data_IF_126501881185
#
_entry.id   IF_126501881185
#
_cell.length_a   1.000
_cell.length_b   1.000
_cell.length_c   1.000
_cell.angle_alpha   90.00
_cell.angle_beta   90.00
_cell.angle_gamma   90.00
#
_symmetry.space_group_name_H-M   'P 1'
#
loop_
_entity.id
_entity.type
_entity.pdbx_description
1 polymer ?
#
# COMPACT_ATOMS: atom_id res chain seq x y z
N UNK A 1 4.92 -22.99 7.77
CA UNK A 1 5.43 -22.53 6.43
C UNK A 1 5.90 -23.75 6.33
N UNK A 2 5.57 -23.95 4.53
CA UNK A 2 5.28 -25.03 4.29
C UNK A 2 6.55 -25.52 2.88
N UNK A 3 7.40 -24.21 2.86
CA UNK A 3 8.26 -23.75 1.46
C UNK A 3 9.91 -23.13 1.92
N UNK A 4 10.55 -23.56 1.47
CA UNK A 4 11.97 -22.56 1.74
C UNK A 4 11.96 -21.87 0.64
N UNK A 5 11.55 -22.36 -0.47
CA UNK A 5 11.68 -21.26 -1.83
C UNK A 5 10.33 -21.08 -2.54
N UNK A 6 9.77 -19.88 -2.40
CA UNK A 6 8.60 -19.49 -3.69
C UNK A 6 8.95 -18.50 -4.62
N UNK A 7 8.85 -19.25 -5.89
CA UNK A 7 8.76 -18.64 -7.04
C UNK A 7 7.62 -18.07 -8.07
N UNK A 8 8.05 -16.74 -8.11
CA UNK A 8 6.64 -16.16 -8.92
C UNK A 8 6.86 -15.82 -10.48
N UNK A 9 5.79 -16.06 -10.91
CA UNK A 9 5.48 -15.46 -11.97
C UNK A 9 5.63 -14.22 -12.42
N UNK A 10 5.62 -12.95 -13.19
CA UNK A 10 5.44 -11.57 -12.92
C UNK A 10 4.06 -10.95 -12.71
N UNK A 11 4.35 -11.27 -14.22
CA UNK A 11 2.49 -10.91 -15.40
C UNK A 11 1.77 -11.36 -15.03
N UNK A 12 0.57 -10.88 -14.59
CA UNK A 12 -0.63 -12.23 -14.33
C UNK A 12 -0.77 -12.17 -12.87
N UNK A 13 0.42 -12.50 -11.98
CA UNK A 13 0.58 -12.99 -10.70
C UNK A 13 1.08 -11.86 -9.53
N UNK A 14 1.78 -11.22 -9.98
CA UNK A 14 2.37 -9.99 -9.38
C UNK A 14 2.11 -8.58 -9.28
N UNK A 15 1.55 -8.66 -10.80
CA UNK A 15 1.32 -7.37 -11.25
C UNK A 15 0.47 -7.66 -12.17
N UNK A 16 -0.47 -7.03 -12.39
CA UNK A 16 -1.51 -6.38 -13.82
C UNK A 16 -1.31 -5.30 -14.10
N UNK A 17 -0.32 -6.10 -15.61
CA UNK A 17 0.44 -5.47 -16.86
C UNK A 17 -0.68 -5.45 -17.92
N UNK A 18 -1.83 -5.92 -17.81
CA UNK A 18 -2.63 -5.71 -18.87
C UNK A 18 -3.25 -4.68 -20.03
N UNK A 19 -3.00 -3.63 -19.19
CA UNK A 19 -3.38 -2.51 -19.61
C UNK A 19 -2.06 -2.17 -20.60
N UNK A 20 -0.67 -1.86 -20.35
CA UNK A 20 0.36 -2.08 -20.98
C UNK A 20 0.60 -2.49 -22.26
N UNK A 21 0.30 -3.79 -22.09
CA UNK A 21 0.72 -5.26 -22.62
C UNK A 21 -0.27 -5.07 -24.12
N UNK A 22 -1.99 -4.72 -23.38
CA UNK A 22 -2.98 -4.48 -24.54
C UNK A 22 -2.79 -3.26 -25.21
N UNK A 23 -2.15 -2.12 -24.75
CA UNK A 23 -1.68 -0.94 -25.13
C UNK A 23 -0.61 -1.00 -26.33
N UNK A 24 0.50 -1.98 -26.35
CA UNK A 24 1.41 -1.87 -26.64
C UNK A 24 0.73 -2.96 -28.12
N UNK A 25 0.09 -3.44 -28.21
CA UNK A 25 -0.86 -4.65 -28.78
C UNK A 25 -1.41 -3.62 -29.72
N UNK A 26 -2.11 -2.25 -29.33
CA UNK A 26 -2.62 -1.62 -30.15
C UNK A 26 -2.01 -0.55 -30.79
N UNK A 27 -0.93 -0.71 -30.15
CA UNK A 27 0.09 0.45 -31.31
C UNK A 27 0.81 -0.48 -32.28
N UNK A 28 1.41 -1.32 -32.17
CA UNK A 28 1.62 -2.68 -32.94
C UNK A 28 0.65 -2.61 -34.37
N UNK A 29 -0.80 -2.60 -33.68
CA UNK A 29 -1.25 -2.73 -35.27
C UNK A 29 -1.66 -1.61 -35.84
N UNK A 30 -1.78 -0.18 -34.93
CA UNK A 30 -1.52 0.72 -35.71
C UNK A 30 -0.60 1.13 -36.48
N UNK A 31 0.56 0.99 -36.36
CA UNK A 31 1.76 1.38 -37.18
C UNK A 31 2.09 0.02 -37.99
N UNK A 32 1.21 -0.64 -37.86
CA UNK A 32 1.47 -1.78 -39.27
C UNK A 32 0.25 -1.61 -39.64
N UNK A 33 -0.78 -0.56 -39.90
CA UNK A 33 -2.26 -0.35 -40.84
C UNK A 33 -3.07 -1.28 -40.47
N UNK A 34 -2.78 -2.16 -39.89
CA UNK A 34 -3.77 -3.40 -39.43
C UNK A 34 -4.96 -3.01 -38.63
N UNK A 35 -6.03 -4.04 -39.23
CA UNK A 35 -7.42 -3.79 -38.05
C UNK A 35 -6.94 -4.33 -36.85
N UNK A 36 -7.54 -3.66 -35.58
CA UNK A 36 -7.51 -4.21 -34.45
C UNK A 36 -8.76 -5.38 -34.29
N UNK A 37 -8.31 -6.48 -33.35
CA UNK A 37 -8.94 -7.90 -33.08
C UNK A 37 -9.89 -7.14 -32.16
N UNK A 38 -10.91 -8.11 -32.16
CA UNK A 38 -11.80 -7.76 -30.98
C UNK A 38 -11.36 -7.75 -29.84
N UNK A 39 -12.49 -7.07 -28.62
CA UNK A 39 -11.90 -6.98 -26.98
C UNK A 39 -11.49 -8.48 -26.37
N UNK A 40 -12.07 -9.62 -26.94
CA UNK A 40 -11.98 -11.34 -26.70
C UNK A 40 -10.60 -11.70 -26.88
N UNK A 41 -10.33 -11.46 -28.49
CA UNK A 41 -8.85 -11.71 -29.41
C UNK A 41 -7.79 -10.81 -28.54
N UNK A 42 -8.01 -9.67 -28.38
CA UNK A 42 -7.20 -9.12 -27.94
C UNK A 42 -6.39 -9.47 -26.39
N UNK A 43 -7.71 -9.84 -25.45
CA UNK A 43 -7.34 -10.39 -24.34
C UNK A 43 -6.36 -11.38 -24.48
N UNK A 44 -6.30 -12.26 -25.88
CA UNK A 44 -5.52 -13.78 -26.06
C UNK A 44 -3.83 -12.89 -25.95
N UNK A 45 -3.63 -12.22 -26.04
CA UNK A 45 -2.32 -11.86 -26.15
C UNK A 45 -1.64 -11.37 -24.58
N UNK A 46 -2.47 -11.55 -23.56
CA UNK A 46 -1.48 -11.66 -22.45
C UNK A 46 -1.48 -13.05 -22.15
N UNK A 47 -0.03 -12.72 -21.96
CA UNK A 47 0.83 -14.12 -21.44
C UNK A 47 1.28 -15.04 -22.69
N UNK A 48 0.72 -15.46 -23.82
CA UNK A 48 1.38 -15.90 -24.51
C UNK A 48 2.68 -15.34 -25.28
N UNK A 49 3.60 -15.99 -26.55
CA UNK A 49 4.65 -15.43 -27.01
C UNK A 49 3.91 -14.36 -28.38
N UNK A 50 4.32 -12.89 -28.06
CA UNK A 50 3.98 -12.24 -28.79
C UNK A 50 4.18 -12.65 -30.45
N UNK A 51 4.96 -12.98 -31.22
CA UNK A 51 4.74 -13.57 -31.93
C UNK A 51 3.66 -14.59 -32.61
N UNK A 52 3.75 -15.65 -31.93
CA UNK A 52 2.53 -16.77 -32.10
C UNK A 52 1.36 -15.87 -31.88
N UNK A 53 1.19 -14.93 -31.40
CA UNK A 53 -0.23 -14.39 -31.06
C UNK A 53 -0.58 -13.60 -32.11
N UNK A 54 0.26 -12.68 -32.53
CA UNK A 54 0.12 -11.57 -33.90
C UNK A 54 -0.48 -12.96 -34.90
N UNK A 55 0.74 -14.28 -34.93
CA UNK A 55 0.15 -14.82 -36.47
C UNK A 55 -1.44 -15.57 -35.75
N UNK A 56 -1.73 -15.75 -34.71
CA UNK A 56 -3.08 -16.84 -34.45
C UNK A 56 -3.93 -15.70 -34.30
N UNK A 57 -3.93 -14.63 -33.74
CA UNK A 57 -4.87 -14.02 -33.47
C UNK A 57 -5.19 -12.69 -34.46
N UNK A 58 -4.04 -12.07 -35.27
CA UNK A 58 -4.10 -11.01 -36.27
C UNK A 58 -4.10 -11.73 -37.11
N UNK A 59 -4.09 -13.38 -37.33
CA UNK A 59 -3.46 -13.57 -38.32
C UNK A 59 -2.38 -12.92 -39.97
N UNK A 60 -1.38 -12.41 -38.69
CA UNK A 60 -0.38 -12.02 -39.74
C UNK A 60 0.55 -13.32 -40.12
N UNK A 61 1.36 -12.75 -41.65
CA UNK A 61 2.46 -13.69 -41.84
C UNK A 61 3.53 -13.89 -40.22
N UNK A 62 4.55 -14.65 -40.37
CA UNK A 62 6.04 -14.72 -39.57
C UNK A 62 6.70 -12.92 -39.49
N UNK A 63 6.86 -12.85 -41.00
CA UNK A 63 7.33 -11.58 -40.98
C UNK A 63 7.06 -10.36 -40.55
N UNK A 64 5.46 -10.30 -40.97
CA UNK A 64 4.30 -9.01 -40.65
C UNK A 64 4.62 -9.15 -39.26
N UNK A 65 4.62 -10.25 -38.18
CA UNK A 65 4.54 -10.77 -36.96
C UNK A 65 5.68 -9.71 -36.13
N UNK A 66 6.73 -10.35 -36.78
CA UNK A 66 7.73 -10.06 -36.37
C UNK A 66 7.86 -8.58 -36.10
N UNK A 67 7.38 -7.69 -37.05
CA UNK A 67 7.73 -6.29 -37.66
C UNK A 67 6.82 -6.09 -36.31
N UNK A 68 5.43 -6.59 -35.98
CA UNK A 68 4.46 -5.47 -34.94
C UNK A 68 5.19 -6.18 -33.96
N UNK A 69 5.75 -7.10 -33.57
CA UNK A 69 6.75 -7.10 -32.16
C UNK A 69 7.47 -6.12 -32.42
N UNK A 70 8.38 -5.51 -33.10
CA UNK A 70 9.40 -4.51 -32.63
C UNK A 70 8.39 -3.63 -32.55
N UNK A 71 7.31 -3.15 -33.06
CA UNK A 71 6.72 -1.65 -32.58
C UNK A 71 6.07 -1.94 -31.63
N UNK A 72 5.73 -2.90 -31.04
CA UNK A 72 4.91 -3.42 -30.09
C UNK A 72 6.09 -3.02 -28.74
N UNK A 73 7.90 -3.40 -29.20
CA UNK A 73 8.48 -3.12 -27.95
C UNK A 73 9.45 -2.10 -27.95
N UNK A 74 9.07 -1.30 -29.07
CA UNK A 74 9.42 -0.20 -28.93
C UNK A 74 8.43 0.59 -28.09
N UNK A 75 7.14 0.47 -27.95
CA UNK A 75 5.66 1.21 -27.60
C UNK A 75 6.35 0.66 -25.90
N UNK A 76 6.52 -0.52 -25.76
CA UNK A 76 6.25 -0.95 -24.65
C UNK A 76 7.53 -0.85 -23.78
N UNK A 77 8.79 -0.75 -24.03
CA UNK A 77 9.46 -0.12 -23.24
C UNK A 77 9.49 1.03 -22.71
N UNK A 78 9.44 2.08 -23.68
CA UNK A 78 9.24 3.53 -23.81
C UNK A 78 7.72 4.10 -22.97
N UNK A 79 7.01 3.45 -22.69
CA UNK A 79 5.50 3.31 -21.94
C UNK A 79 4.75 2.39 -21.89
N UNK A 80 4.68 1.80 -21.78
CA UNK A 80 3.69 0.50 -21.68
C UNK A 80 4.15 -0.19 -20.45
N UNK A 81 5.63 -0.65 -19.71
CA UNK A 81 6.24 -1.10 -18.81
C UNK A 81 5.37 -0.70 -17.59
N UNK A 82 5.40 0.98 -17.77
CA UNK A 82 4.92 1.27 -16.88
C UNK A 82 3.20 1.35 -16.04
N UNK A 83 2.62 1.07 -17.88
CA UNK A 83 1.10 1.12 -17.16
C UNK A 83 0.81 -0.45 -16.59
N UNK A 84 1.20 -0.45 -15.49
CA UNK A 84 0.82 -1.12 -14.96
C UNK A 84 0.43 -1.30 -13.28
N UNK A 85 0.28 -2.53 -12.87
CA UNK A 85 -0.37 -2.05 -10.93
C UNK A 85 -0.09 -3.22 -10.61
N UNK A 86 0.41 -3.17 -9.13
CA UNK A 86 0.51 -4.81 -8.42
C UNK A 86 -0.65 -5.22 -7.93
N UNK A 87 -0.76 -6.24 -7.97
CA UNK A 87 -2.28 -6.84 -7.38
C UNK A 87 -2.30 -6.83 -5.90
N UNK A 88 -3.65 -6.84 -5.47
CA UNK A 88 -4.38 -6.48 -3.89
C UNK A 88 -3.20 -7.23 -3.39
N UNK A 89 -2.86 -7.16 -2.41
CA UNK A 89 -2.63 -7.71 -1.02
C UNK A 89 -1.10 -8.27 -1.51
N UNK A 90 -0.94 -8.37 -2.71
CA UNK A 90 1.11 -8.76 -3.02
C UNK A 90 1.65 -8.58 -2.07
N UNK A 91 2.30 -6.63 -1.37
CA UNK A 91 3.11 -6.78 -0.89
C UNK A 91 3.05 -7.31 0.07
N UNK A 92 1.85 -7.65 1.57
CA UNK A 92 1.77 -8.25 2.64
C UNK A 92 2.25 -9.79 2.33
N UNK A 93 1.59 -10.35 1.60
CA UNK A 93 2.15 -12.17 1.31
C UNK A 93 3.78 -11.44 1.27
N UNK A 94 4.13 -10.96 0.27
CA UNK A 94 5.80 -11.21 0.14
C UNK A 94 6.43 -10.52 1.38
N UNK A 95 6.09 -9.28 2.39
CA UNK A 95 6.04 -9.35 3.49
C UNK A 95 6.02 -10.51 4.29
N UNK A 96 4.74 -10.97 4.59
CA UNK A 96 4.49 -12.63 5.65
C UNK A 96 5.80 -13.05 4.92
N UNK A 97 6.05 -13.83 4.09
CA UNK A 97 6.93 -14.45 3.17
C UNK A 97 8.36 -14.47 3.49
N UNK A 98 8.64 -13.04 3.70
CA UNK A 98 10.64 -12.50 4.40
C UNK A 98 10.22 -12.91 5.74
N UNK A 99 9.23 -12.29 6.50
CA UNK A 99 9.28 -12.77 7.87
C UNK A 99 9.68 -14.31 8.50
N UNK A 100 9.15 -14.93 7.33
CA UNK A 100 9.41 -16.28 7.83
C UNK A 100 10.64 -16.87 7.87
N UNK A 101 11.58 -15.93 6.97
CA UNK A 101 13.05 -16.09 6.73
C UNK A 101 12.79 -17.35 5.08
N UNK A 102 12.16 -17.34 4.35
CA UNK A 102 11.34 -17.38 2.88
C UNK A 102 12.55 -16.69 2.16
N UNK A 103 12.99 -18.21 0.96
CA UNK A 103 13.25 -17.42 -0.52
C UNK A 103 12.82 -16.71 -1.48
N UNK A 104 12.77 -15.59 -2.06
CA UNK A 104 11.72 -15.17 -3.10
C UNK A 104 12.08 -15.12 -4.61
N UNK A 105 11.64 -15.79 -5.17
CA UNK A 105 12.66 -15.63 -6.32
C UNK A 105 11.40 -15.39 -7.71
N UNK A 106 11.60 -14.58 -8.96
CA UNK A 106 10.69 -14.36 -10.26
C UNK A 106 11.35 -15.25 -11.07
N UNK A 107 10.80 -15.87 -11.95
CA UNK A 107 10.84 -16.70 -12.65
C UNK A 107 9.81 -16.11 -13.84
N UNK A 108 10.28 -15.54 -14.72
CA UNK A 108 9.62 -14.85 -16.05
C UNK A 108 10.15 -14.61 -17.36
N UNK A 109 9.18 -15.24 -18.75
CA UNK A 109 9.52 -15.27 -20.04
C UNK A 109 9.75 -13.41 -20.16
N UNK A 110 9.51 -12.49 -19.29
CA UNK A 110 9.93 -10.88 -20.03
C UNK A 110 11.12 -11.51 -19.65
N UNK A 111 11.55 -10.02 -20.68
CA UNK A 111 13.43 -9.57 -20.48
C UNK A 111 13.74 -9.33 -19.24
N UNK A 112 14.68 -9.57 -18.74
CA UNK A 112 15.17 -9.87 -17.11
C UNK A 112 15.35 -8.21 -16.80
N UNK A 113 16.00 -7.59 -17.73
CA UNK A 113 16.32 -6.33 -17.71
C UNK A 113 14.62 -5.56 -17.32
N UNK A 114 13.72 -5.81 -18.08
CA UNK A 114 12.32 -4.69 -17.86
C UNK A 114 11.84 -5.23 -16.65
N UNK A 115 12.08 -6.75 -16.06
CA UNK A 115 11.65 -7.24 -14.97
C UNK A 115 11.99 -6.64 -13.73
N UNK A 116 13.29 -6.08 -13.81
CA UNK A 116 14.19 -5.55 -12.69
C UNK A 116 13.59 -4.23 -12.70
N UNK A 117 12.86 -3.21 -14.03
CA UNK A 117 13.01 -2.03 -14.01
C UNK A 117 11.22 -2.22 -13.47
N UNK A 118 10.26 -3.07 -13.75
CA UNK A 118 9.21 -3.25 -13.08
C UNK A 118 9.11 -3.21 -11.63
N UNK A 119 9.94 -4.42 -11.05
CA UNK A 119 9.76 -4.15 -9.88
C UNK A 119 10.36 -3.29 -9.25
N UNK A 120 11.72 -2.61 -9.95
CA UNK A 120 11.88 -1.33 -8.58
C UNK A 120 11.28 0.03 -8.73
N UNK A 121 10.68 0.17 -9.96
CA UNK A 121 8.96 0.94 -9.85
C UNK A 121 8.30 1.12 -8.81
N UNK A 122 7.80 -0.70 -8.81
CA UNK A 122 7.57 -1.08 -7.53
C UNK A 122 7.37 -0.94 -6.27
N UNK A 123 8.95 -1.02 -6.23
CA UNK A 123 9.37 -1.33 -5.04
C UNK A 123 8.98 -2.57 -4.25
N UNK A 124 9.38 -3.43 -5.62
CA UNK A 124 9.07 -4.79 -5.41
C UNK A 124 10.32 -5.68 -5.12
N UNK A 125 11.51 -4.99 -5.59
CA UNK A 125 12.81 -5.87 -5.91
C UNK A 125 13.04 -6.25 -5.03
N UNK A 126 12.89 -5.11 -3.43
CA UNK A 126 13.68 -5.58 -2.87
C UNK A 126 13.41 -7.29 -1.71
N UNK A 127 12.33 -7.52 -2.20
CA UNK A 127 12.00 -8.59 -1.49
C UNK A 127 12.86 -10.54 -2.15
N UNK A 128 13.19 -9.93 -3.18
CA UNK A 128 13.36 -10.68 -4.22
C UNK A 128 14.93 -10.97 -4.06
N UNK A 129 15.33 -12.55 -3.64
CA UNK A 129 16.72 -13.09 -3.40
C UNK A 129 17.08 -13.12 -5.05
N UNK A 130 16.35 -13.61 -5.95
CA UNK A 130 16.89 -13.75 -7.42
C UNK A 130 15.59 -13.25 -8.47
N UNK A 131 15.63 -12.31 -9.68
CA UNK A 131 14.95 -12.31 -11.35
C UNK A 131 15.71 -13.10 -11.92
N UNK A 132 14.43 -14.20 -12.57
CA UNK A 132 15.45 -14.36 -13.86
C UNK A 132 14.17 -14.39 -14.98
N UNK A 133 14.69 -14.10 -16.02
CA UNK A 133 14.22 -13.76 -17.36
C UNK A 133 15.22 -13.70 -18.80
N UNK A 134 14.70 -14.11 -19.51
CA UNK A 134 15.73 -14.48 -20.74
C UNK A 134 16.41 -13.01 -20.72
N UNK A 135 17.78 -13.19 -21.15
CA UNK A 135 18.87 -12.30 -21.50
C UNK A 135 19.17 -12.15 -22.89
N UNK A 136 19.55 -11.19 -23.94
CA UNK A 136 19.45 -11.05 -24.98
C UNK A 136 19.93 -12.23 -25.80
N UNK A 137 19.29 -12.95 -27.02
CA UNK A 137 19.29 -13.86 -27.49
C UNK A 137 18.82 -15.24 -27.21
N UNK A 138 18.57 -15.33 -25.79
CA UNK A 138 18.37 -16.76 -25.16
C UNK A 138 16.92 -16.61 -25.27
N UNK A 139 16.89 -18.11 -25.01
CA UNK A 139 14.58 -18.44 -25.15
C UNK A 139 14.68 -19.72 -24.05
N UNK A 140 14.77 -19.43 -22.66
CA UNK A 140 14.71 -20.42 -21.78
C UNK A 140 13.19 -21.09 -21.70
N UNK A 141 13.07 -22.44 -21.27
CA UNK A 141 12.12 -22.60 -20.68
C UNK A 141 11.84 -22.08 -19.43
N UNK A 142 10.45 -22.18 -18.95
CA UNK A 142 10.01 -21.67 -17.93
C UNK A 142 10.34 -22.90 -16.68
N UNK A 143 10.77 -24.02 -16.68
CA UNK A 143 11.68 -24.87 -15.92
C UNK A 143 13.22 -24.21 -15.54
N UNK A 144 13.60 -23.83 -16.49
CA UNK A 144 15.25 -23.36 -17.20
C UNK A 144 14.89 -22.18 -15.79
N UNK A 145 13.99 -21.05 -16.15
CA UNK A 145 13.75 -19.65 -15.29
C UNK A 145 13.55 -19.94 -13.82
N UNK A 146 13.13 -21.05 -13.54
CA UNK A 146 12.92 -21.25 -12.25
C UNK A 146 13.55 -21.83 -11.46
N UNK A 147 14.73 -22.84 -12.09
CA UNK A 147 15.85 -23.58 -11.43
C UNK A 147 16.79 -22.02 -11.16
N UNK A 148 16.70 -21.06 -12.30
CA UNK A 148 17.40 -19.87 -12.25
C UNK A 148 16.97 -19.02 -11.12
N UNK A 149 16.15 -18.92 -10.41
CA UNK A 149 15.52 -18.00 -9.54
C UNK A 149 14.80 -18.72 -7.79
N UNK A 150 15.37 -19.79 -8.06
CA UNK A 150 15.31 -20.86 -6.88
C UNK A 150 16.85 -21.28 -5.78
N UNK A 151 16.96 -20.79 -4.86
CA UNK A 151 17.90 -21.31 -4.06
C UNK A 151 18.55 -22.80 -4.03
N UNK A 152 19.72 -23.15 -4.13
CA UNK A 152 19.51 -24.79 -4.17
C UNK A 152 19.06 -25.18 -2.48
N UNK A 153 18.78 -26.36 -3.06
CA UNK A 153 18.26 -26.75 -1.45
C UNK A 153 16.79 -26.49 -0.80
N UNK A 154 16.34 -27.21 -0.12
CA UNK A 154 14.83 -26.87 0.43
C UNK A 154 13.51 -27.18 -0.52
N UNK A 155 12.20 -26.76 -0.02
CA UNK A 155 10.77 -27.50 -0.56
C UNK A 155 10.96 -26.01 -1.48
N UNK A 156 10.50 -25.85 -2.53
CA UNK A 156 10.17 -25.03 -3.39
C UNK A 156 8.35 -25.28 -3.99
N UNK A 157 8.26 -24.36 -4.23
CA UNK A 157 6.98 -23.76 -5.01
C UNK A 157 6.71 -22.57 -6.06
N UNK A 158 6.50 -22.99 -7.45
CA UNK A 158 6.07 -22.21 -8.41
C UNK A 158 4.57 -21.72 -8.51
N UNK A 159 4.63 -20.23 -8.24
CA UNK A 159 2.66 -19.35 -8.43
C UNK A 159 3.11 -19.19 -9.59
N UNK A 160 2.00 -19.29 -10.17
CA UNK A 160 1.80 -18.40 -11.72
C UNK A 160 0.33 -18.84 -12.25
N UNK A 161 0.09 -17.32 -12.65
CA UNK A 161 -1.65 -17.37 -13.84
C UNK A 161 -1.43 -18.31 -14.67
N UNK A 162 -0.25 -19.01 -15.58
CA UNK A 162 -0.37 -19.47 -17.09
C UNK A 162 -0.25 -21.31 -16.50
N UNK A 163 -1.10 -22.01 -17.78
CA UNK A 163 -0.32 -23.70 -17.48
C UNK A 163 1.48 -23.83 -17.81
N UNK A 164 1.44 -22.55 -18.37
CA UNK A 164 3.51 -22.80 -18.85
C UNK A 164 4.18 -23.08 -17.67
N UNK A 165 3.57 -22.18 -16.28
CA UNK A 165 4.16 -21.81 -14.91
C UNK A 165 3.89 -23.15 -14.12
N UNK A 166 2.53 -24.05 -14.66
CA UNK A 166 3.00 -25.39 -13.92
C UNK A 166 3.54 -26.40 -14.47
N UNK A 167 3.65 -26.02 -16.03
CA UNK A 167 4.46 -27.16 -17.16
C UNK A 167 5.78 -26.62 -16.52
N UNK A 168 6.38 -25.34 -16.30
CA UNK A 168 7.45 -24.92 -15.43
C UNK A 168 7.98 -25.67 -14.47
N UNK A 169 6.85 -25.74 -13.67
CA UNK A 169 7.23 -26.68 -12.07
C UNK A 169 7.23 -27.49 -11.82
N UNK A 170 6.41 -28.43 -13.02
CA UNK A 170 6.76 -29.69 -13.24
C UNK A 170 8.11 -30.19 -13.95
N UNK A 171 8.34 -29.61 -14.97
CA UNK A 171 10.08 -29.64 -15.18
C UNK A 171 11.09 -29.15 -14.51
N UNK A 172 10.80 -28.79 -13.36
CA UNK A 172 11.58 -28.31 -12.39
C UNK A 172 11.68 -29.47 -11.37
N UNK A 173 10.60 -30.17 -11.64
CA UNK A 173 10.43 -30.45 -9.86
C UNK A 173 10.17 -30.26 -8.87
N UNK A 174 9.46 -28.93 -8.93
CA UNK A 174 8.76 -28.29 -7.47
C UNK A 174 7.16 -27.99 -8.23
N UNK A 175 6.94 -27.93 -6.42
CA UNK A 175 5.05 -27.80 -6.03
C UNK A 175 4.80 -26.70 -7.22
N UNK A 176 3.13 -26.57 -7.78
CA UNK A 176 2.80 -25.85 -8.34
C UNK A 176 2.21 -25.10 -7.98
N UNK A 177 1.24 -23.85 -8.02
CA UNK A 177 0.18 -23.17 -7.44
C UNK A 177 -0.32 -22.19 -8.63
N UNK A 178 -1.73 -22.24 -9.14
CA UNK A 178 -2.89 -21.71 -10.32
C UNK A 178 -2.75 -20.24 -9.78
N UNK A 179 -2.39 -19.63 -10.11
CA UNK A 179 -3.18 -18.13 -10.06
C UNK A 179 -4.29 -17.85 -10.82
N UNK A 180 -5.57 -18.59 -10.46
CA UNK A 180 -7.09 -17.81 -11.24
C UNK A 180 -7.14 -16.58 -10.92
N UNK A 181 -6.67 -15.23 -10.19
CA UNK A 181 -7.02 -14.37 -10.10
C UNK A 181 -5.77 -13.11 -11.81
N UNK A 182 -5.12 -13.94 -12.03
CA UNK A 182 -4.63 -13.51 -13.54
C UNK A 182 -5.66 -13.83 -14.58
N UNK A 183 -4.40 -13.80 -15.63
CA UNK A 183 -5.23 -14.47 -17.36
C UNK A 183 -5.61 -15.27 -17.69
N UNK A 184 -4.78 -16.66 -16.72
CA UNK A 184 -5.15 -18.21 -17.33
C UNK A 184 -6.62 -18.31 -17.09
N UNK A 185 -7.04 -19.38 -17.07
CA UNK A 185 -7.84 -19.71 -16.99
C UNK A 185 -8.36 -21.47 -16.33
N UNK A 186 -9.34 -22.07 -15.65
CA UNK A 186 -9.39 -23.07 -15.01
C UNK A 186 -9.39 -24.01 -16.23
N UNK A 187 -9.68 -24.08 -17.23
CA UNK A 187 -9.77 -25.41 -18.42
C UNK A 187 -8.06 -25.11 -18.95
N UNK A 188 -7.45 -23.74 -19.19
CA UNK A 188 -5.59 -24.15 -19.32
C UNK A 188 -5.43 -24.84 -18.37
N UNK A 189 -5.54 -24.96 -17.04
CA UNK A 189 -5.07 -25.57 -15.80
C UNK A 189 -5.06 -26.81 -15.20
N UNK A 190 -6.41 -27.36 -15.90
CA UNK A 190 -7.32 -28.73 -15.78
C UNK A 190 -6.29 -29.29 -16.74
N UNK A 191 -5.90 -29.04 -18.18
CA UNK A 191 -5.16 -29.56 -19.26
C UNK A 191 -3.79 -30.32 -18.53
N UNK A 192 -3.35 -29.50 -18.24
CA UNK A 192 -1.91 -29.73 -16.98
C UNK A 192 -1.96 -30.20 -15.39
N UNK A 193 -2.94 -30.73 -15.58
CA UNK A 193 -3.05 -31.54 -14.06
C UNK A 193 -2.64 -31.15 -13.07
N UNK A 194 -2.96 -29.48 -13.00
CA UNK A 194 -2.53 -28.82 -11.56
C UNK A 194 -3.78 -29.25 -10.36
N UNK A 195 -3.42 -29.31 -9.13
CA UNK A 195 -4.26 -30.05 -8.07
C UNK A 195 -4.67 -28.55 -6.77
N UNK A 196 -3.21 -27.66 -7.12
CA UNK A 196 -3.76 -26.39 -5.79
C UNK A 196 -4.05 -24.96 -6.96
N UNK A 197 -5.08 -24.07 -6.55
CA UNK A 197 -5.37 -23.29 -7.05
C UNK A 197 -5.56 -21.98 -6.41
N UNK A 198 -5.27 -20.92 -6.17
CA UNK A 198 -5.81 -19.56 -5.59
C UNK A 198 -6.36 -18.72 -6.09
N UNK A 199 -7.87 -18.47 -6.00
CA UNK A 199 -8.93 -17.57 -6.64
C UNK A 199 -8.43 -16.38 -6.42
N UNK A 200 -7.59 -16.21 -5.37
CA UNK A 200 -6.63 -14.64 -4.95
C UNK A 200 -5.76 -14.33 -4.35
N UNK A 201 -4.92 -13.95 -3.72
CA UNK A 201 -3.76 -13.12 -3.31
C UNK A 201 -4.03 -13.90 -1.57
N UNK A 202 -4.92 -13.69 -1.50
CA UNK A 202 -5.53 -14.03 0.32
C UNK A 202 -5.55 -16.00 0.24
N UNK A 203 -6.02 -16.77 -0.61
CA UNK A 203 -5.94 -18.26 -0.68
C UNK A 203 -4.33 -18.78 -1.06
N UNK A 204 -3.01 -18.06 -1.29
CA UNK A 204 -1.96 -18.43 -0.93
C UNK A 204 -1.63 -18.12 0.25
N UNK A 205 -1.85 -18.06 1.34
CA UNK A 205 -1.85 -18.10 2.80
C UNK A 205 -1.90 -19.78 3.09
N UNK A 206 -3.14 -19.81 2.95
CA UNK A 206 -3.52 -21.27 3.54
C UNK A 206 -2.92 -22.35 2.49
N UNK A 207 -2.42 -21.83 1.03
CA UNK A 207 -1.92 -23.07 0.32
C UNK A 207 -0.10 -23.26 1.08
N UNK A 208 0.20 -22.18 0.92
CA UNK A 208 1.80 -21.89 1.74
C UNK A 208 1.95 -22.26 3.33
N UNK A 209 0.59 -22.80 3.76
CA UNK A 209 0.56 -22.64 5.35
C UNK A 209 2.01 -21.38 5.88
N UNK A 210 1.11 -20.03 5.88
CA UNK A 210 1.36 -18.94 6.52
C UNK A 210 -0.21 -18.53 7.18
N UNK A 211 0.48 -17.90 8.62
CA UNK A 211 -0.50 -17.15 9.20
C UNK A 211 -1.73 -16.37 8.17
N UNK A 212 -2.75 -16.02 8.34
CA UNK A 212 -3.25 -15.11 7.77
C UNK A 212 -2.79 -13.39 7.93
N UNK A 213 -2.32 -12.76 7.10
CA UNK A 213 -2.28 -11.31 7.59
C UNK A 213 -3.50 -10.85 7.89
N UNK A 214 -2.91 -9.91 9.28
CA UNK A 214 -4.62 -9.26 9.85
C UNK A 214 -4.84 -8.42 8.59
N UNK A 215 -6.04 -8.90 8.13
CA UNK A 215 -6.45 -8.40 6.72
C UNK A 215 -7.02 -6.86 7.31
N UNK A 216 -7.07 -6.42 8.78
CA UNK A 216 -7.33 -5.14 8.94
C UNK A 216 -6.60 -3.80 8.32
N UNK A 217 -7.32 -3.11 7.70
CA UNK A 217 -6.62 -2.11 7.37
C UNK A 217 -5.17 -1.36 8.32
N UNK A 218 -4.44 -0.49 7.74
CA UNK A 218 -3.68 0.34 8.59
C UNK A 218 -4.23 1.47 8.94
N UNK A 219 -4.49 1.77 10.17
CA UNK A 219 -4.84 2.81 11.18
C UNK A 219 -3.45 3.95 11.42
N UNK A 220 -3.34 5.23 10.51
CA UNK A 220 -2.41 6.43 10.71
C UNK A 220 -2.77 7.74 11.28
N UNK A 221 -2.70 8.17 12.37
CA UNK A 221 -2.98 9.28 13.05
C UNK A 221 -1.74 10.31 12.78
N UNK A 222 -1.92 11.85 12.57
CA UNK A 222 -1.21 12.75 12.77
C UNK A 222 -1.57 13.28 14.15
N UNK A 223 -0.44 14.02 15.01
CA UNK A 223 -0.32 14.81 16.11
C UNK A 223 0.82 15.50 16.34
N UNK A 224 1.21 16.68 17.28
CA UNK A 224 2.38 17.66 17.35
C UNK A 224 1.40 18.88 17.37
N UNK A 225 2.30 19.84 17.97
CA UNK A 225 2.41 20.91 18.16
C UNK A 225 1.37 21.93 17.21
N UNK A 226 0.93 22.98 17.95
CA UNK A 226 0.26 23.85 16.82
C UNK A 226 1.04 24.53 15.87
N UNK A 227 0.68 24.75 14.50
CA UNK A 227 1.41 25.75 13.17
C UNK A 227 2.98 24.61 12.99
N UNK A 228 2.39 23.32 12.95
CA UNK A 228 3.83 22.21 12.07
C UNK A 228 3.40 21.71 11.10
N UNK A 229 2.23 22.09 10.87
CA UNK A 229 0.84 21.35 9.28
C UNK A 229 0.98 20.26 9.45
N UNK A 230 0.55 19.88 10.48
CA UNK A 230 -0.24 18.37 10.64
C UNK A 230 -1.00 18.09 9.61
N UNK A 231 -2.13 18.89 9.23
CA UNK A 231 -3.63 18.51 8.13
C UNK A 231 -2.75 18.18 7.09
N UNK A 232 -1.86 19.69 6.42
CA UNK A 232 -1.07 19.61 5.23
C UNK A 232 -0.45 18.36 4.92
N UNK A 233 0.18 18.07 5.81
CA UNK A 233 1.03 16.79 5.72
C UNK A 233 0.56 15.13 5.69
N UNK A 234 -0.53 15.39 6.33
CA UNK A 234 -1.52 14.38 6.63
C UNK A 234 -2.36 14.23 5.16
N UNK A 235 -2.88 15.32 4.33
CA UNK A 235 -3.10 15.31 3.09
C UNK A 235 -2.29 14.80 2.04
N UNK A 236 -1.31 15.68 1.81
CA UNK A 236 -0.33 15.15 1.05
C UNK A 236 0.39 13.49 1.26
N UNK A 237 -0.21 12.97 2.35
CA UNK A 237 0.86 11.80 2.54
C UNK A 237 -0.76 10.64 1.62
N UNK A 238 -2.18 10.97 2.42
CA UNK A 238 -2.84 10.13 1.83
C UNK A 238 -3.14 10.59 0.13
N UNK A 239 -2.89 11.87 -0.39
CA UNK A 239 -3.22 12.03 -2.11
C UNK A 239 -1.51 11.06 -2.80
N UNK A 240 -0.55 11.21 -2.08
CA UNK A 240 0.49 10.20 -2.55
C UNK A 240 0.81 9.05 -2.56
N UNK A 241 -0.23 8.06 -1.41
CA UNK A 241 -0.22 6.74 -1.02
C UNK A 241 -1.49 6.35 -1.94
N UNK A 242 -2.45 7.94 -2.41
CA UNK A 242 -3.33 7.09 -3.43
C UNK A 242 -2.87 7.10 -4.78
N UNK A 243 -2.14 7.86 -5.41
CA UNK A 243 -1.62 7.32 -6.29
C UNK A 243 -0.70 6.82 -6.54
N UNK A 244 -0.07 6.11 -5.59
CA UNK A 244 0.60 5.29 -5.48
C UNK A 244 -0.11 3.59 -5.48
N UNK A 245 -1.20 3.83 -5.65
CA UNK A 245 -2.09 2.77 -5.88
C UNK A 245 -2.63 1.80 -4.81
N UNK A 246 -2.92 2.86 -3.61
CA UNK A 246 -3.60 2.24 -2.46
C UNK A 246 -4.83 2.70 -2.24
N UNK A 247 -5.77 1.87 -1.08
CA UNK A 247 -6.63 2.30 -0.84
C UNK A 247 -7.05 3.36 0.33
N UNK A 248 -6.94 4.54 0.37
CA UNK A 248 -6.55 5.76 1.26
C UNK A 248 -8.00 6.21 1.84
N UNK A 249 -8.51 6.20 2.62
CA UNK A 249 -9.32 6.82 3.64
C UNK A 249 -8.23 7.97 4.77
N UNK A 250 -9.03 9.14 3.98
CA UNK A 250 -8.56 10.26 4.59
C UNK A 250 -9.37 11.42 5.41
N UNK A 251 -9.40 11.06 6.74
CA UNK A 251 -10.69 11.56 7.98
C UNK A 251 -9.98 12.79 8.91
N UNK A 252 -10.71 13.35 9.99
CA UNK A 252 -10.06 14.15 11.04
C UNK A 252 -10.92 13.98 12.01
N UNK A 253 -10.25 14.46 13.54
CA UNK A 253 -11.37 14.87 14.53
C UNK A 253 -10.89 16.22 15.14
N UNK A 254 -11.90 16.51 16.16
CA UNK A 254 -13.18 16.11 16.12
C UNK A 254 -13.95 16.30 14.29
N UNK A 255 -14.78 15.88 14.38
CA UNK A 255 -15.39 15.61 12.71
C UNK A 255 -15.62 14.26 12.51
N UNK A 256 -15.80 13.91 10.68
CA UNK A 256 -15.40 13.39 10.03
C UNK A 256 -16.93 12.18 9.84
N UNK A 257 -17.86 12.70 10.32
CA UNK A 257 -19.43 12.50 10.71
C UNK A 257 -20.17 13.64 10.59
N UNK A 258 -21.40 13.26 10.10
CA UNK A 258 -22.54 14.41 10.65
C UNK A 258 -22.59 14.76 11.46
N UNK A 259 -22.97 13.77 12.74
CA UNK A 259 -22.82 14.27 14.19
C UNK A 259 -21.60 14.93 14.59
N UNK A 260 -20.22 14.18 14.36
CA UNK A 260 -18.94 14.82 14.74
C UNK A 260 -18.90 16.29 14.24
N UNK A 261 -19.32 16.62 12.73
CA UNK A 261 -19.25 18.04 12.51
C UNK A 261 -20.23 19.01 13.53
N UNK A 262 -21.43 18.54 13.59
CA UNK A 262 -21.93 19.62 14.69
C UNK A 262 -21.10 19.40 15.97
N UNK A 263 -20.65 18.46 16.50
CA UNK A 263 -19.94 18.63 17.98
C UNK A 263 -18.43 19.35 17.61
N UNK A 264 -18.18 19.53 16.42
CA UNK A 264 -17.12 20.53 16.01
C UNK A 264 -17.33 21.46 16.23
N UNK A 265 -18.54 22.10 15.17
CA UNK A 265 -18.65 23.33 15.49
C UNK A 265 -19.20 23.83 16.98
N UNK A 266 -19.57 23.11 17.64
CA UNK A 266 -19.74 24.10 19.11
C UNK A 266 -18.46 23.74 19.85
N UNK A 267 -17.23 23.09 19.84
CA UNK A 267 -16.12 22.67 20.06
C UNK A 267 -15.43 24.04 19.72
N UNK A 268 -15.47 24.12 18.22
CA UNK A 268 -14.32 25.23 17.73
C UNK A 268 -15.17 26.76 17.97
N UNK A 269 -16.45 27.04 18.10
CA UNK A 269 -17.16 28.41 18.01
C UNK A 269 -16.55 29.02 19.65
N UNK A 270 -15.97 30.36 19.22
CA UNK A 270 -15.52 30.76 20.18
C UNK A 270 -16.32 31.70 20.74
N UNK A 271 -17.86 31.89 20.67
CA UNK A 271 -18.60 32.45 21.88
C UNK A 271 -19.01 31.46 22.92
N UNK A 272 -18.62 30.04 22.56
CA UNK A 272 -18.75 29.05 23.96
C UNK A 272 -17.57 29.03 25.03
N UNK A 273 -17.01 30.30 25.53
CA UNK A 273 -15.81 30.53 26.28
C UNK A 273 -16.57 30.23 27.75
N UNK A 274 -17.79 29.79 27.90
CA UNK A 274 -17.91 29.57 29.38
C UNK A 274 -18.23 27.81 29.32
N UNK A 275 -17.55 26.91 28.51
CA UNK A 275 -17.72 25.37 28.49
C UNK A 275 -16.51 25.16 29.34
N UNK A 276 -17.15 24.20 30.34
CA UNK A 276 -16.65 23.68 31.24
C UNK A 276 -15.51 22.62 30.46
N UNK A 277 -13.87 22.17 31.11
CA UNK A 277 -12.98 21.49 30.73
C UNK A 277 -13.75 20.36 30.41
N UNK A 278 -14.39 19.83 31.60
CA UNK A 278 -15.16 17.95 31.65
C UNK A 278 -16.25 17.94 30.14
N UNK A 279 -16.70 19.44 30.02
CA UNK A 279 -17.53 19.31 28.95
C UNK A 279 -17.09 19.00 27.55
N UNK A 280 -16.37 20.08 27.68
CA UNK A 280 -15.26 19.99 26.76
C UNK A 280 -14.40 18.46 25.99
N UNK A 281 -14.08 17.86 26.98
CA UNK A 281 -13.90 16.03 27.03
C UNK A 281 -14.54 15.21 26.42
N UNK A 282 -15.58 15.57 27.00
CA UNK A 282 -16.84 14.38 26.44
C UNK A 282 -17.15 14.62 25.41
N UNK A 283 -17.39 15.85 25.18
CA UNK A 283 -17.99 16.14 23.46
C UNK A 283 -16.53 16.00 22.53
N UNK A 284 -15.57 15.33 23.12
CA UNK A 284 -14.41 15.56 22.10
C UNK A 284 -14.62 13.59 21.66
N UNK A 285 -14.80 13.04 23.22
CA UNK A 285 -15.06 11.34 23.38
C UNK A 285 -16.45 11.13 22.47
N UNK A 286 -17.45 12.10 22.92
CA UNK A 286 -18.90 11.64 21.95
C UNK A 286 -18.22 11.16 20.16
N UNK A 287 -18.06 12.55 20.34
CA UNK A 287 -17.45 12.89 18.05
C UNK A 287 -16.66 11.97 18.08
N UNK A 288 -15.73 11.55 18.59
CA UNK A 288 -14.64 10.38 18.71
C UNK A 288 -15.54 9.26 18.18
N UNK A 289 -16.40 8.92 19.25
CA UNK A 289 -16.97 7.31 19.28
C UNK A 289 -17.98 7.27 18.11
N UNK A 290 -18.51 8.48 17.53
CA UNK A 290 -19.35 8.06 16.65
C UNK A 290 -18.61 8.11 15.00
N UNK A 291 -17.15 8.71 15.11
CA UNK A 291 -16.65 8.94 13.94
C UNK A 291 -15.53 7.37 13.78
N UNK A 292 -15.18 6.89 15.09
CA UNK A 292 -14.66 5.41 14.95
C UNK A 292 -15.85 4.15 14.72
N UNK A 293 -16.77 4.95 15.28
CA UNK A 293 -18.07 3.24 14.71
C UNK A 293 -18.22 3.66 13.30
N UNK A 294 -18.57 4.91 12.79
CA UNK A 294 -19.26 5.06 11.42
C UNK A 294 -18.34 4.87 10.17
N UNK A 295 -16.76 5.27 10.45
CA UNK A 295 -16.16 5.69 9.24
C UNK A 295 -14.76 4.55 9.69
N UNK A 296 -13.89 4.98 10.58
CA UNK A 296 -12.97 4.46 10.74
C UNK A 296 -12.72 2.59 10.79
N UNK A 297 -13.57 1.85 11.91
CA UNK A 297 -13.52 0.91 12.09
C UNK A 297 -14.34 -0.03 10.87
N UNK A 298 -15.07 0.31 9.74
CA UNK A 298 -15.71 -0.03 8.46
C UNK A 298 -14.36 0.15 7.53
N UNK A 299 -13.74 1.09 7.67
CA UNK A 299 -12.78 1.54 6.33
C UNK A 299 -11.14 0.72 6.89
N UNK A 300 -10.91 0.25 8.16
CA UNK A 300 -9.87 -0.99 8.70
C UNK A 300 -10.84 -2.72 8.41
N UNK A 301 -11.73 -2.70 8.47
CA UNK A 301 -12.02 -3.89 8.22
C UNK A 301 -12.50 -4.06 6.46
N UNK A 302 -12.27 -2.67 5.96
CA UNK A 302 -12.32 -3.04 4.36
C UNK A 302 -10.91 -3.31 4.28
N UNK A 303 -9.94 -3.33 4.68
CA UNK A 303 -8.60 -3.48 4.48
C UNK A 303 -7.63 -2.01 4.27
N UNK A 304 -8.51 -0.88 4.43
CA UNK A 304 -8.18 0.64 3.93
C UNK A 304 -6.87 0.94 4.65
N UNK A 305 -6.11 1.86 3.95
CA UNK A 305 -5.21 2.80 4.58
C UNK A 305 -5.85 3.87 5.85
N UNK A 306 -6.45 3.80 6.58
CA UNK A 306 -6.85 5.18 7.16
C UNK A 306 -5.90 5.86 7.55
N UNK A 307 -5.97 7.44 7.36
CA UNK A 307 -5.04 8.33 7.81
C UNK A 307 -6.09 9.96 8.18
N UNK A 308 -6.44 9.55 9.83
CA UNK A 308 -6.66 11.06 10.59
C UNK A 308 -5.57 12.04 10.84
N UNK A 309 -6.38 13.08 10.35
CA UNK A 309 -5.97 14.42 11.04
C UNK A 309 -6.49 14.75 12.60
N UNK A 310 -5.27 14.41 13.56
CA UNK A 310 -5.46 14.02 15.02
C UNK A 310 -6.50 12.95 15.27
N UNK A 311 -5.99 12.29 16.79
CA UNK A 311 -6.87 11.37 17.60
C UNK A 311 -6.75 11.30 18.96
N UNK A 312 -6.77 10.18 19.44
CA UNK A 312 -6.80 10.12 21.20
C UNK A 312 -6.18 10.77 21.64
N UNK A 313 -4.75 11.11 21.40
CA UNK A 313 -3.48 11.30 22.03
C UNK A 313 -3.53 13.09 22.15
N UNK A 314 -4.39 13.14 20.99
CA UNK A 314 -4.37 15.26 20.97
C UNK A 314 -5.25 15.45 22.40
N UNK A 315 -6.22 14.48 22.83
CA UNK A 315 -7.19 14.68 24.13
C UNK A 315 -6.49 14.47 25.11
N UNK A 316 -5.60 13.22 24.83
CA UNK A 316 -4.49 12.95 26.32
C UNK A 316 -3.46 14.08 26.86
N UNK A 317 -3.14 15.06 25.44
CA UNK A 317 -2.36 16.21 26.01
C UNK A 317 -2.95 17.56 26.02
N UNK A 318 -3.99 17.69 24.86
CA UNK A 318 -4.69 19.06 25.30
C UNK A 318 -5.57 18.84 27.04
N UNK A 319 -5.92 17.95 26.80
CA UNK A 319 -7.37 18.37 27.62
C UNK A 319 -7.06 17.22 29.36
N UNK A 320 -6.17 16.42 28.94
CA UNK A 320 -5.22 15.52 29.94
C UNK A 320 -4.06 16.43 30.99
N UNK A 321 -3.71 16.44 29.90
CA UNK A 321 -2.39 17.32 30.61
C UNK A 321 -2.56 19.25 30.72
N UNK A 322 -2.87 19.72 29.80
CA UNK A 322 -3.53 21.09 29.30
C UNK A 322 -4.27 21.94 30.10
N UNK A 323 -5.68 21.09 30.03
CA UNK A 323 -6.81 21.30 30.74
C UNK A 323 -6.60 21.29 32.71
N UNK A 324 -5.47 20.37 32.57
CA UNK A 324 -5.54 19.58 33.75
C UNK A 324 -6.58 18.95 34.34
N UNK A 325 -7.18 18.27 33.57
CA UNK A 325 -8.42 16.99 34.05
C UNK A 325 -7.90 15.48 34.07
N UNK A 326 -6.65 15.62 34.16
CA UNK A 326 -5.61 13.86 34.30
C UNK A 326 -5.32 12.64 33.09
N UNK A 327 -4.28 12.65 32.44
CA UNK A 327 -4.16 12.12 31.86
C UNK A 327 -5.10 10.89 32.23
N UNK A 328 -5.11 10.22 33.07
CA UNK A 328 -6.00 8.93 33.24
C UNK A 328 -7.43 8.89 33.01
N UNK A 329 -7.88 9.95 33.72
CA UNK A 329 -9.10 10.48 33.58
C UNK A 329 -9.57 10.55 31.93
N UNK A 330 -8.81 11.50 31.44
CA UNK A 330 -8.86 11.33 29.98
C UNK A 330 -8.77 10.20 29.08
N UNK A 331 -7.77 9.61 29.23
CA UNK A 331 -7.89 8.06 29.01
C UNK A 331 -8.62 6.66 29.54
N UNK A 332 -9.52 7.22 30.65
CA UNK A 332 -10.99 6.39 31.06
C UNK A 332 -12.14 6.94 29.88
N UNK A 333 -12.30 8.09 29.83
CA UNK A 333 -13.18 8.96 29.21
C UNK A 333 -13.44 8.18 27.83
N UNK A 334 -11.86 8.26 26.95
CA UNK A 334 -11.93 8.02 25.58
C UNK A 334 -11.57 6.56 25.73
N UNK A 335 -11.65 5.74 26.43
CA UNK A 335 -11.61 4.23 25.93
C UNK A 335 -12.86 3.63 25.81
N UNK A 336 -14.14 3.92 26.26
CA UNK A 336 -15.58 3.12 25.49
C UNK A 336 -15.59 3.59 24.15
N UNK A 337 -14.88 5.52 23.41
CA UNK A 337 -15.30 6.14 22.40
C UNK A 337 -14.16 5.52 21.37
N UNK A 338 -12.77 4.90 21.69
CA UNK A 338 -11.64 4.10 20.78
C UNK A 338 -12.24 2.70 20.61
N UNK A 339 -12.86 2.13 21.19
CA UNK A 339 -13.21 0.71 21.58
C UNK A 339 -11.81 -0.21 20.83
N UNK A 340 -10.70 0.27 21.62
CA UNK A 340 -9.54 -0.46 21.01
C UNK A 340 -8.77 -0.24 20.11
N UNK A 341 -9.48 0.64 19.00
CA UNK A 341 -9.18 1.08 17.33
C UNK A 341 -7.80 2.16 17.74
N UNK A 342 -6.71 1.68 18.02
CA UNK A 342 -5.69 2.74 17.78
C UNK A 342 -4.89 2.72 16.42
N UNK A 343 -4.21 3.98 16.84
CA UNK A 343 -2.89 3.91 15.60
C UNK A 343 -2.19 2.93 15.44
N UNK A 344 -1.79 2.00 14.31
CA UNK A 344 -0.26 1.59 14.34
C UNK A 344 0.21 2.34 14.33
N UNK A 345 0.39 3.59 13.49
CA UNK A 345 1.38 4.38 13.47
C UNK A 345 0.78 5.91 13.41
N UNK A 346 1.51 6.40 14.89
CA UNK A 346 1.11 7.84 14.70
C UNK A 346 2.59 8.87 14.49
N UNK A 347 2.36 9.61 13.74
CA UNK A 347 3.04 10.69 12.84
C UNK A 347 3.44 11.83 14.00
N UNK A 348 4.34 11.87 14.73
CA UNK A 348 4.05 13.35 15.54
C UNK A 348 4.75 14.11 14.63
N UNK A 349 5.00 15.13 14.55
CA UNK A 349 5.01 16.69 13.70
C UNK A 349 5.48 17.84 15.10
N UNK A 350 6.86 17.88 14.85
CA UNK A 350 7.56 18.84 15.71
C UNK A 350 8.18 20.19 15.30
N UNK A 351 8.05 21.30 15.36
CA UNK A 351 9.00 22.34 14.97
C UNK A 351 9.52 22.85 16.82
N UNK A 352 10.93 23.63 15.74
CA UNK A 352 11.56 24.86 17.24
C UNK A 352 10.74 25.65 17.52
N UNK A 353 10.15 25.96 18.81
CA UNK A 353 9.21 27.07 19.25
C UNK A 353 9.55 28.28 18.54
N UNK A 354 10.39 28.70 17.87
CA UNK A 354 10.36 29.98 17.45
C UNK A 354 10.08 30.00 16.03
N UNK A 355 10.10 28.79 14.97
CA UNK A 355 9.48 28.61 13.88
C UNK A 355 8.35 28.11 13.51
N UNK A 356 7.62 27.60 15.22
CA UNK A 356 6.15 27.03 15.11
C UNK A 356 5.24 28.55 15.33
N UNK A 357 5.52 29.26 16.49
CA UNK A 357 5.15 31.06 16.23
C UNK A 357 5.48 31.63 15.22
N UNK A 358 6.41 31.74 14.25
CA UNK A 358 6.14 32.30 12.73
C UNK A 358 5.01 32.33 12.11
N UNK A 359 5.11 30.42 12.06
CA UNK A 359 3.68 30.07 11.30
C UNK A 359 2.61 30.22 11.69
N UNK A 360 2.19 30.23 13.32
CA UNK A 360 0.60 30.44 13.78
C UNK A 360 0.49 31.56 13.73
N UNK A 361 1.36 32.66 13.70
CA UNK A 361 1.57 34.54 13.09
C UNK A 361 0.98 34.35 11.80
N UNK A 362 0.89 33.61 10.99
CA UNK A 362 0.64 33.76 9.73
C UNK A 362 -0.65 32.71 8.95
N UNK A 363 -1.03 31.51 9.52
CA UNK A 363 -2.43 31.12 9.66
C UNK A 363 -3.90 31.98 10.60
N UNK A 364 -4.62 32.38 9.72
CA UNK A 364 -6.00 32.90 9.90
C UNK A 364 -6.27 32.63 10.50
N UNK A 365 -6.83 31.42 11.52
CA UNK A 365 -7.73 31.02 12.28
C UNK A 365 -7.22 30.66 13.54
N UNK A 366 -7.74 30.91 14.57
CA UNK A 366 -6.83 30.51 16.00
C UNK A 366 -7.93 30.13 16.18
N UNK A 367 -8.22 28.59 17.40
CA UNK A 367 -9.72 28.08 17.72
C UNK A 367 -9.27 28.32 19.33
N UNK A 368 -10.06 27.58 19.88
CA UNK A 368 -10.33 28.05 21.66
C UNK A 368 -8.95 27.35 22.14
N UNK A 369 -8.54 26.54 21.57
CA UNK A 369 -6.99 25.72 22.49
C UNK A 369 -6.05 26.75 21.78
N UNK A 370 -5.85 26.90 21.14
CA UNK A 370 -4.27 27.67 20.28
C UNK A 370 -4.76 29.14 21.18
N UNK A 371 -5.66 29.79 21.90
CA UNK A 371 -5.42 30.98 22.63
C UNK A 371 -4.96 30.76 23.78
N UNK A 372 -4.78 29.30 24.85
CA UNK A 372 -4.24 29.40 26.09
C UNK A 372 -2.54 29.82 26.07
N UNK A 373 -2.19 30.12 27.34
CA UNK A 373 -0.66 30.96 27.74
C UNK A 373 -0.05 30.41 27.46
N UNK A 374 1.40 30.20 27.75
CA UNK A 374 2.45 29.96 27.33
C UNK A 374 3.20 28.16 28.05
N UNK A 375 2.37 28.64 29.40
CA UNK A 375 2.69 27.36 30.21
C UNK A 375 1.52 26.22 30.02
N UNK A 376 0.42 26.50 29.30
CA UNK A 376 -0.57 24.99 28.66
C UNK A 376 0.35 24.65 27.38
N UNK A 377 1.15 25.45 26.50
CA UNK A 377 1.52 24.93 25.42
C UNK A 377 2.95 23.70 26.29
N UNK A 378 3.88 24.33 26.96
CA UNK A 378 4.53 23.51 27.63
C UNK A 378 4.03 22.36 28.35
N UNK A 379 2.65 22.23 28.79
CA UNK A 379 2.40 21.17 29.76
C UNK A 379 1.80 20.04 28.66
N UNK A 380 1.14 20.45 27.21
CA UNK A 380 0.91 19.90 26.04
C UNK A 380 2.05 18.73 25.36
N UNK A 381 3.29 19.98 25.29
CA UNK A 381 4.33 19.54 25.16
C UNK A 381 5.01 18.55 25.66
N UNK A 382 5.11 18.58 26.85
CA UNK A 382 5.79 17.78 27.63
C UNK A 382 4.58 16.13 27.68
N UNK A 383 3.76 16.46 27.66
CA UNK A 383 2.47 15.16 27.74
C UNK A 383 3.06 14.62 26.57
N UNK A 384 2.68 15.19 25.28
CA UNK A 384 3.30 14.79 24.24
C UNK A 384 5.02 13.63 24.18
N UNK A 385 5.15 14.60 24.75
CA UNK A 385 6.80 14.00 24.81
C UNK A 385 7.32 12.24 25.64
N UNK A 386 6.21 12.48 26.67
CA UNK A 386 6.00 11.42 27.53
C UNK A 386 5.16 10.23 26.98
N UNK A 387 4.38 10.34 25.90
CA UNK A 387 3.49 9.36 25.19
C UNK A 387 4.53 8.59 24.38
N UNK A 388 5.84 9.34 23.56
CA UNK A 388 6.74 9.06 22.68
C UNK A 388 7.65 8.37 23.07
N UNK A 389 7.85 8.61 24.78
CA UNK A 389 9.17 7.40 24.93
C UNK A 389 8.88 6.54 25.81
N UNK A 390 7.24 6.16 25.61
CA UNK A 390 6.46 5.18 26.15
C UNK A 390 6.21 4.11 25.14
N UNK A 391 5.34 4.72 23.91
CA UNK A 391 4.61 3.64 22.90
C UNK A 391 5.45 3.80 21.28
N UNK A 392 5.61 2.83 21.23
CA UNK A 392 6.61 2.72 19.91
C UNK A 392 5.46 2.55 18.62
N UNK A 393 4.49 3.17 18.77
CA UNK A 393 3.87 3.74 17.76
C UNK A 393 4.22 5.02 16.99
N UNK A 394 4.28 5.97 18.00
CA UNK A 394 5.06 6.86 17.56
C UNK A 394 6.17 7.16 16.98
N UNK A 395 6.22 8.13 15.52
CA UNK A 395 7.35 8.33 14.74
C UNK A 395 7.40 9.81 14.87
N UNK A 396 8.11 10.36 15.47
CA UNK A 396 8.02 11.67 15.69
C UNK A 396 9.25 12.01 14.57
N UNK A 397 8.84 13.26 14.49
CA UNK A 397 9.59 14.33 13.12
C UNK A 397 9.91 15.43 12.91
N UNK A 398 10.77 15.96 12.75
CA UNK A 398 10.99 17.16 12.13
C UNK A 398 10.17 17.72 11.15
N UNK A 399 9.48 18.64 11.94
CA UNK A 399 8.65 19.86 10.66
C UNK A 399 9.38 20.92 9.95
N UNK A 400 10.92 20.85 10.40
CA UNK A 400 11.21 22.02 9.57
C UNK A 400 11.42 22.09 8.22
N UNK A 401 11.72 22.84 7.41
CA UNK A 401 11.79 23.22 5.64
C UNK A 401 10.47 23.57 5.37
N UNK A 402 10.35 23.47 4.02
CA UNK A 402 9.43 23.55 3.01
C UNK A 402 8.22 22.36 3.13
N UNK A 403 7.10 22.46 2.50
CA UNK A 403 5.97 22.24 2.80
C UNK A 403 6.71 20.38 2.49
N UNK A 404 7.15 20.72 0.74
CA UNK A 404 7.32 19.44 -0.06
C UNK A 404 8.52 18.49 0.51
N UNK A 405 9.33 19.26 1.19
CA UNK A 405 10.23 19.04 2.18
C UNK A 405 9.92 17.90 3.07
N UNK A 406 9.38 18.54 3.73
CA UNK A 406 8.40 17.57 5.06
C UNK A 406 7.71 16.05 4.47
N UNK A 407 6.78 16.79 3.50
CA UNK A 407 5.66 15.85 3.05
C UNK A 407 7.12 14.71 2.54
N UNK A 408 8.37 14.95 1.71
CA UNK A 408 9.24 13.79 1.41
C UNK A 408 9.93 13.37 2.49
N UNK A 409 9.92 13.47 3.69
CA UNK A 409 10.18 12.95 5.24
C UNK A 409 9.29 11.87 5.36
N UNK A 410 7.76 12.65 5.50
CA UNK A 410 6.94 11.63 6.56
C UNK A 410 6.63 10.35 5.50
N UNK A 411 6.54 11.01 4.34
CA UNK A 411 6.11 9.48 3.23
C UNK A 411 7.35 8.80 3.50
N UNK A 412 8.68 9.06 3.06
CA UNK A 412 10.00 8.10 3.13
C UNK A 412 9.51 7.20 4.71
N UNK A 413 9.50 8.06 6.05
CA UNK A 413 9.53 7.41 7.80
C UNK A 413 8.28 6.90 7.71
N UNK A 414 7.20 6.99 7.31
CA UNK A 414 5.81 6.36 6.92
C UNK A 414 6.31 5.25 5.78
N UNK A 415 6.62 5.04 4.84
CA UNK A 415 6.77 3.61 4.21
C UNK A 415 7.76 2.69 4.93
N UNK A 416 9.11 3.18 6.01
CA UNK A 416 9.73 2.53 6.52
C UNK A 416 9.05 1.76 7.75
N UNK A 417 8.46 2.52 8.40
CA UNK A 417 7.71 2.15 9.80
C UNK A 417 6.92 0.99 9.36
N UNK A 418 5.88 1.43 7.83
CA UNK A 418 5.25 0.34 7.92
C UNK A 418 5.17 -1.13 7.32
N UNK A 419 7.25 -0.75 6.62
CA UNK A 419 7.64 -2.44 5.95
C UNK A 419 7.88 -2.88 7.41
N UNK A 420 9.24 -2.24 8.35
CA UNK A 420 9.23 -2.63 9.69
C UNK A 420 8.04 -3.17 10.76
N UNK A 421 6.99 -3.05 10.28
CA UNK A 421 5.53 -3.35 11.14
C UNK A 421 5.13 -4.85 10.19
N UNK A 422 5.51 -4.97 8.89
CA UNK A 422 5.19 -5.57 7.87
C UNK A 422 3.43 -5.14 7.62
N UNK A 423 2.76 -4.02 8.32
CA UNK A 423 1.82 -3.49 7.20
C UNK A 423 2.00 -3.08 5.53
N UNK A 424 2.62 -3.02 4.79
CA UNK A 424 2.50 -2.82 3.74
C UNK A 424 4.31 -3.65 2.63
#
# INVERSE_FOLDING_TARGET
MKYDNVIFDLDGTLTDSAPGILAGVRHAHERMGWQLPDHEALLRFLGPPLMGSFTRFSGMTEDEADKAQDYYREYYIATGAMQNSVYPCIRQLLCALKQQGVSLGVATHKPRSTSIQILEAFDLLRFFDAVAGPEMGEDPSKGELIQRAMKSGGKTVMIGDRATDIVGAQQAGVDGVAALYGYGNRAEFEAVNTQQYAQSVQDLYALLDLKPFDSRGIFISFEGNDGTGKSTQAKLLAERLLQNGHDVLFTREPGGTQIGEKIRELLLDLDNLEMDRMTEALLYAAARAQHVQQVILPALKAGKLVISDRFVDSSIAYQGAGRGIGIDQVRAINAPAVAGCMPDVTVFLSLHPDEGIKRLVQSREKDRLEIAGDRFHQTVADAFLGMIQQEERFLPLDASGSIDEVAARVYERVQVRLLEKGLV
#
